data_IF_919125832751
#
_entry.id   IF_919125832751
#
_cell.length_a   1.000
_cell.length_b   1.000
_cell.length_c   1.000
_cell.angle_alpha   90.00
_cell.angle_beta   90.00
_cell.angle_gamma   90.00
#
_symmetry.space_group_name_H-M   'P 1'
#
loop_
_entity.id
_entity.type
_entity.pdbx_description
1 polymer ?
#
# COMPACT_ATOMS: atom_id res chain seq x y z
N UNK A 1 -26.88 12.09 -14.29
CA UNK A 1 -26.65 11.98 -15.60
C UNK A 1 -26.26 10.55 -15.82
N UNK A 2 -27.04 9.83 -15.12
CA UNK A 2 -27.01 8.39 -15.85
C UNK A 2 -28.63 7.84 -15.80
N UNK A 3 -28.41 6.68 -16.66
CA UNK A 3 -29.85 6.69 -17.18
C UNK A 3 -30.84 5.75 -16.61
N UNK A 4 -30.40 5.18 -15.46
CA UNK A 4 -31.19 4.26 -14.01
C UNK A 4 -30.33 4.30 -13.28
N UNK A 5 -31.10 5.01 -12.05
CA UNK A 5 -30.80 5.02 -11.02
C UNK A 5 -30.22 3.90 -9.97
N UNK A 6 -31.32 3.59 -9.94
CA UNK A 6 -31.59 2.08 -9.26
C UNK A 6 -30.36 1.03 -9.56
N UNK A 7 -29.85 1.01 -10.77
CA UNK A 7 -29.11 0.25 -11.46
C UNK A 7 -27.15 0.81 -10.98
N UNK A 8 -27.69 2.23 -11.50
CA UNK A 8 -26.02 2.77 -10.76
C UNK A 8 -25.72 2.74 -9.01
N UNK A 9 -27.19 2.74 -8.61
CA UNK A 9 -26.70 2.31 -7.14
C UNK A 9 -26.06 1.15 -6.32
N UNK A 10 -26.62 0.16 -7.25
CA UNK A 10 -26.30 -1.40 -6.89
C UNK A 10 -24.85 -1.81 -7.32
N UNK A 11 -24.71 -0.94 -8.82
CA UNK A 11 -23.28 -1.36 -9.14
C UNK A 11 -22.43 -0.33 -8.55
N UNK A 12 -22.37 0.66 -7.90
CA UNK A 12 -21.62 1.80 -7.32
C UNK A 12 -21.54 0.94 -5.65
N UNK A 13 -22.20 0.14 -5.03
CA UNK A 13 -22.39 -0.34 -4.12
C UNK A 13 -21.39 -1.14 -3.69
N UNK A 14 -21.52 -2.14 -4.74
CA UNK A 14 -20.56 -3.03 -5.07
C UNK A 14 -19.16 -2.49 -5.48
N UNK A 15 -18.72 -1.89 -6.49
CA UNK A 15 -17.62 -1.31 -6.74
C UNK A 15 -17.06 -0.62 -5.26
N UNK A 16 -17.71 0.06 -4.66
CA UNK A 16 -16.81 1.08 -3.23
C UNK A 16 -16.52 -0.25 -2.17
N UNK A 17 -17.62 -1.53 -1.97
CA UNK A 17 -16.97 -2.38 -1.37
C UNK A 17 -15.63 -3.18 -1.61
N UNK A 18 -16.08 -3.48 -2.72
CA UNK A 18 -14.61 -4.13 -3.69
C UNK A 18 -13.15 -3.20 -3.61
N UNK A 19 -13.87 -1.47 -3.68
CA UNK A 19 -12.46 -0.52 -3.64
C UNK A 19 -11.73 -0.79 -2.11
N UNK A 20 -12.81 -0.92 -0.89
CA UNK A 20 -12.39 -0.93 0.24
C UNK A 20 -11.57 -2.02 0.72
N UNK A 21 -11.95 -3.33 0.10
CA UNK A 21 -11.48 -4.58 0.51
C UNK A 21 -10.52 -5.08 -0.13
N UNK A 22 -10.20 -4.16 -1.57
CA UNK A 22 -9.22 -4.19 -2.12
C UNK A 22 -7.45 -3.10 -1.64
N UNK A 23 -8.03 -2.34 -0.53
CA UNK A 23 -7.52 -1.11 -0.26
C UNK A 23 -6.87 -0.06 -0.88
N UNK A 24 -7.74 0.02 -2.27
CA UNK A 24 -8.14 1.23 -3.12
C UNK A 24 -8.75 2.38 -3.54
N UNK A 25 -9.44 2.48 -1.86
CA UNK A 25 -10.09 3.60 -1.53
C UNK A 25 -9.40 4.74 -0.60
N UNK A 26 -9.27 5.55 -1.16
CA UNK A 26 -8.62 6.95 -0.11
C UNK A 26 -8.04 8.00 -0.83
N UNK A 27 -8.91 9.15 -1.03
CA UNK A 27 -8.28 9.81 -1.94
C UNK A 27 -6.86 10.97 -1.40
N UNK A 28 -6.80 10.67 0.26
CA UNK A 28 -5.66 11.21 0.58
C UNK A 28 -4.04 10.22 0.61
N UNK A 29 -4.27 9.45 0.33
CA UNK A 29 -3.70 8.14 0.28
C UNK A 29 -3.31 8.22 -1.74
N UNK A 30 -3.72 8.70 -1.82
CA UNK A 30 -3.51 9.32 -3.50
C UNK A 30 -4.64 7.70 -4.43
N UNK A 31 -5.59 7.14 -3.99
CA UNK A 31 -6.30 6.63 -4.24
C UNK A 31 -7.70 7.39 -4.72
N UNK A 32 -8.60 6.37 -5.73
CA UNK A 32 -9.80 7.31 -5.67
C UNK A 32 -10.71 7.03 -4.66
N UNK A 33 -11.27 8.64 -4.37
CA UNK A 33 -12.37 8.52 -3.16
C UNK A 33 -14.17 8.06 -3.72
N UNK A 34 -15.03 8.26 -2.78
CA UNK A 34 -16.22 8.28 -3.17
C UNK A 34 -16.66 8.56 -4.61
N UNK A 35 -16.40 10.05 -4.61
CA UNK A 35 -17.13 10.65 -5.55
C UNK A 35 -16.59 10.38 -7.18
N UNK A 36 -15.19 9.94 -7.02
CA UNK A 36 -14.54 9.64 -8.15
C UNK A 36 -14.87 8.22 -8.54
N UNK A 37 -14.74 7.06 -7.74
CA UNK A 37 -15.70 5.81 -7.75
C UNK A 37 -16.94 5.92 -8.52
N UNK A 38 -17.75 6.98 -7.84
CA UNK A 38 -19.27 7.19 -8.50
C UNK A 38 -18.78 7.50 -9.71
N UNK A 39 -18.45 8.54 -10.22
CA UNK A 39 -17.87 8.62 -11.93
C UNK A 39 -17.75 8.33 -12.45
N UNK A 40 -16.78 6.72 -12.34
CA UNK A 40 -16.51 5.80 -13.16
C UNK A 40 -17.88 5.13 -13.15
N UNK A 41 -18.47 4.64 -12.25
CA UNK A 41 -19.63 3.89 -12.34
C UNK A 41 -20.65 4.47 -13.37
N UNK A 42 -20.85 5.79 -13.24
CA UNK A 42 -21.59 6.66 -13.59
C UNK A 42 -21.61 6.66 -15.53
N UNK A 43 -20.47 6.91 -15.69
CA UNK A 43 -19.98 6.91 -16.69
C UNK A 43 -19.93 5.07 -17.69
N UNK A 44 -19.93 4.37 -17.62
CA UNK A 44 -20.23 2.69 -17.62
C UNK A 44 -21.61 3.14 -17.64
N UNK A 45 -22.99 3.30 -16.53
CA UNK A 45 -23.93 3.40 -17.02
C UNK A 45 -24.14 4.16 -18.08
N UNK A 46 -23.49 4.84 -18.29
CA UNK A 46 -23.93 5.93 -19.33
C UNK A 46 -23.46 5.11 -20.69
N UNK A 47 -22.85 4.30 -21.02
CA UNK A 47 -21.93 3.21 -22.14
C UNK A 47 -22.90 2.32 -22.34
N UNK A 48 -23.86 2.05 -21.57
CA UNK A 48 -24.54 0.90 -21.56
C UNK A 48 -26.20 1.06 -20.41
N UNK A 49 -26.99 1.72 -20.88
CA UNK A 49 -27.84 2.66 -21.08
C UNK A 49 -28.88 1.53 -20.06
N UNK A 50 -29.15 0.82 -20.83
CA UNK A 50 -29.77 -0.74 -20.59
C UNK A 50 -29.71 -2.33 -19.80
N UNK A 51 -28.47 -1.97 -19.39
CA UNK A 51 -27.82 -3.15 -18.87
C UNK A 51 -28.34 -3.21 -16.97
N UNK A 52 -27.95 -4.31 -16.78
CA UNK A 52 -28.44 -4.95 -15.25
C UNK A 52 -27.00 -4.30 -14.45
N UNK A 53 -27.16 -4.05 -13.22
CA UNK A 53 -25.88 -3.66 -12.19
C UNK A 53 -24.67 -4.83 -12.52
N UNK A 54 -24.97 -6.16 -12.50
CA UNK A 54 -24.06 -7.24 -12.80
C UNK A 54 -22.91 -6.86 -13.97
N UNK A 55 -24.02 -6.89 -15.04
CA UNK A 55 -22.83 -6.43 -16.66
C UNK A 55 -22.13 -5.03 -16.22
N UNK A 56 -22.90 -4.34 -15.40
CA UNK A 56 -22.31 -2.45 -15.49
C UNK A 56 -21.21 -2.94 -14.42
N UNK A 57 -20.82 -3.93 -13.43
CA UNK A 57 -19.46 -4.19 -12.76
C UNK A 57 -18.59 -4.66 -13.72
N UNK A 58 -18.86 -6.47 -14.46
CA UNK A 58 -18.17 -6.54 -15.30
C UNK A 58 -17.22 -5.97 -16.34
N UNK A 59 -18.58 -4.72 -17.39
CA UNK A 59 -17.86 -3.83 -18.05
C UNK A 59 -17.10 -2.64 -17.28
N UNK A 60 -17.07 -2.32 -16.02
CA UNK A 60 -15.99 -1.69 -15.66
C UNK A 60 -15.16 -1.72 -15.27
N UNK A 61 -14.59 -2.76 -14.48
CA UNK A 61 -13.41 -3.68 -14.93
C UNK A 61 -12.63 -3.88 -16.29
N UNK A 62 -13.28 -4.09 -17.11
CA UNK A 62 -12.86 -4.48 -18.82
C UNK A 62 -12.60 -3.17 -19.37
N UNK A 63 -13.49 -2.50 -19.27
CA UNK A 63 -12.97 -0.96 -19.44
C UNK A 63 -11.45 -0.39 -18.91
N UNK A 64 -12.12 -0.09 -17.69
CA UNK A 64 -11.05 0.73 -17.35
C UNK A 64 -9.42 -0.22 -17.17
N UNK A 65 -9.72 -1.46 -17.32
CA UNK A 65 -8.51 -1.73 -17.47
C UNK A 65 -7.18 -1.68 -18.75
N UNK A 66 -8.64 -1.47 -20.34
CA UNK A 66 -8.48 -0.74 -21.26
C UNK A 66 -8.55 0.60 -21.47
N UNK A 67 -8.65 0.96 -20.53
CA UNK A 67 -8.57 2.59 -20.49
C UNK A 67 -7.50 3.58 -21.74
N UNK A 68 -7.41 4.54 -22.18
CA UNK A 68 -5.84 4.76 -22.67
C UNK A 68 -5.73 6.12 -21.80
N UNK A 69 -5.40 5.56 -20.30
CA UNK A 69 -4.89 6.43 -19.68
C UNK A 69 -3.68 7.72 -19.74
N UNK A 70 -3.81 8.71 -19.84
CA UNK A 70 -4.57 9.79 -19.19
C UNK A 70 -5.94 10.57 -19.63
N UNK A 71 -6.09 9.92 -20.88
CA UNK A 71 -7.40 10.27 -21.26
C UNK A 71 -8.54 10.45 -20.45
N UNK A 72 -9.23 12.10 -19.95
CA UNK A 72 -10.21 11.93 -19.03
C UNK A 72 -11.48 10.90 -19.05
N UNK A 73 -11.83 10.87 -17.71
CA UNK A 73 -13.73 10.35 -17.73
C UNK A 73 -14.04 11.60 -17.74
N UNK A 74 -14.65 11.59 -18.66
CA UNK A 74 -16.20 12.97 -18.56
C UNK A 74 -17.76 12.41 -18.45
N UNK A 75 -18.02 12.99 -17.95
CA UNK A 75 -20.00 12.13 -17.89
C UNK A 75 -20.58 13.67 -18.72
N UNK A 76 -20.08 14.67 -18.99
CA UNK A 76 -20.99 15.79 -20.13
C UNK A 76 -19.28 16.25 -20.65
N UNK A 77 -19.89 17.37 -21.59
CA UNK A 77 -18.81 18.22 -21.80
C UNK A 77 -18.80 19.33 -21.19
N UNK A 78 -17.45 19.78 -20.65
CA UNK A 78 -17.01 20.68 -19.99
C UNK A 78 -17.24 21.81 -20.27
N UNK A 79 -18.38 22.72 -19.82
CA UNK A 79 -18.55 23.92 -19.79
C UNK A 79 -18.04 24.93 -19.85
N UNK A 80 -17.87 26.11 -20.71
CA UNK A 80 -17.14 27.62 -19.75
C UNK A 80 -18.46 27.93 -19.58
N UNK A 81 -18.09 28.66 -18.01
CA UNK A 81 -18.93 29.85 -17.46
C UNK A 81 -18.23 31.04 -17.10
N UNK A 82 -19.31 31.67 -16.59
CA UNK A 82 -19.33 33.36 -17.02
C UNK A 82 -18.09 33.86 -15.70
N UNK A 83 -17.73 32.83 -14.48
CA UNK A 83 -16.61 32.95 -13.84
C UNK A 83 -15.35 33.10 -13.91
N UNK A 84 -14.39 33.87 -13.65
CA UNK A 84 -12.90 33.63 -13.84
C UNK A 84 -12.57 32.85 -13.13
N UNK A 85 -12.65 31.55 -13.18
CA UNK A 85 -12.39 30.50 -11.89
C UNK A 85 -11.87 29.07 -12.96
N UNK A 86 -10.50 29.10 -12.04
CA UNK A 86 -10.04 27.71 -13.19
C UNK A 86 -10.83 26.36 -13.61
N UNK A 87 -11.08 26.15 -14.98
CA UNK A 87 -11.54 25.14 -15.37
C UNK A 87 -10.26 23.62 -15.43
N UNK A 88 -10.46 22.75 -15.16
CA UNK A 88 -9.46 21.83 -15.70
C UNK A 88 -9.11 21.76 -16.91
N UNK A 89 -8.51 22.23 -17.26
CA UNK A 89 -7.60 21.74 -19.27
C UNK A 89 -6.46 21.32 -19.12
N UNK A 90 -6.24 19.97 -19.74
CA UNK A 90 -4.77 20.14 -20.13
C UNK A 90 -3.62 20.89 -20.93
N UNK A 91 -4.50 21.01 -21.48
CA UNK A 91 -4.09 21.79 -22.78
C UNK A 91 -3.10 23.11 -22.61
N UNK A 92 -4.05 23.83 -21.07
CA UNK A 92 -3.58 25.24 -20.69
C UNK A 92 -2.96 24.90 -19.82
N UNK A 93 -2.94 24.14 -18.61
CA UNK A 93 -1.88 24.08 -17.38
C UNK A 93 -1.57 22.80 -17.21
N UNK A 94 0.08 23.23 -16.98
CA UNK A 94 1.05 22.18 -16.93
C UNK A 94 0.51 21.21 -15.87
N UNK A 95 -0.17 21.34 -15.06
CA UNK A 95 -0.13 20.70 -13.62
C UNK A 95 -1.29 19.96 -14.01
N UNK A 96 -2.27 19.82 -14.90
CA UNK A 96 -3.63 18.94 -14.97
C UNK A 96 -2.89 18.17 -16.44
N UNK A 97 -2.25 18.85 -17.17
CA UNK A 97 -0.82 17.12 -17.73
C UNK A 97 -0.27 16.24 -16.98
N UNK A 98 -0.15 16.47 -15.69
CA UNK A 98 0.29 15.42 -15.25
C UNK A 98 -0.56 14.64 -14.32
N UNK A 99 -1.71 14.56 -14.33
CA UNK A 99 -2.65 13.54 -14.03
C UNK A 99 -2.56 12.83 -14.68
N UNK A 100 -2.46 11.32 -13.90
CA UNK A 100 -2.46 10.18 -14.59
C UNK A 100 -3.62 9.36 -14.76
N UNK A 101 -4.93 9.46 -13.77
CA UNK A 101 -6.27 8.69 -14.67
C UNK A 101 -7.02 9.98 -14.05
N UNK A 102 -6.98 10.81 -15.02
CA UNK A 102 -8.13 12.04 -14.77
C UNK A 102 -10.04 11.72 -14.71
N UNK A 103 -10.38 11.87 -13.51
CA UNK A 103 -11.89 11.53 -13.68
C UNK A 103 -12.58 12.77 -12.99
N UNK A 104 -13.34 13.92 -13.81
CA UNK A 104 -13.14 15.21 -14.31
C UNK A 104 -15.05 15.38 -13.33
N UNK A 105 -15.32 15.82 -11.89
CA UNK A 105 -16.32 16.68 -11.98
C UNK A 105 -17.60 17.36 -13.08
N UNK A 106 -18.46 16.72 -13.10
CA UNK A 106 -19.78 17.38 -14.09
C UNK A 106 -19.73 19.02 -13.78
N UNK A 107 -20.17 19.27 -12.40
CA UNK A 107 -20.48 20.50 -12.41
C UNK A 107 -19.42 21.42 -12.47
N UNK A 108 -19.80 22.83 -13.25
CA UNK A 108 -18.86 23.59 -13.59
C UNK A 108 -18.58 24.46 -11.62
N UNK A 109 -17.37 25.17 -11.74
CA UNK A 109 -16.28 24.55 -12.75
C UNK A 109 -15.56 23.00 -12.18
N UNK A 110 -15.66 22.52 -13.35
CA UNK A 110 -14.99 21.40 -13.74
C UNK A 110 -13.38 21.05 -13.06
N UNK A 111 -13.25 19.91 -12.36
CA UNK A 111 -11.89 19.48 -11.60
C UNK A 111 -11.86 18.36 -11.70
N UNK A 112 -10.20 18.28 -11.53
CA UNK A 112 -10.15 16.08 -11.09
C UNK A 112 -10.23 15.92 -9.64
N UNK A 113 -10.85 15.16 -9.78
CA UNK A 113 -11.02 14.35 -8.63
C UNK A 113 -10.63 13.29 -8.12
N UNK A 114 -9.50 13.00 -9.00
CA UNK A 114 -7.81 12.10 -8.72
C UNK A 114 -6.60 12.60 -9.04
N UNK A 115 -6.58 14.03 -9.05
CA UNK A 115 -5.37 14.53 -9.14
C UNK A 115 -4.00 14.29 -7.90
N UNK A 116 -4.74 13.34 -6.71
CA UNK A 116 -3.58 12.57 -6.07
C UNK A 116 -2.52 11.63 -6.71
N UNK A 117 -3.35 11.10 -7.20
CA UNK A 117 -2.92 9.41 -7.89
C UNK A 117 -1.74 9.62 -8.01
N UNK A 118 -0.76 8.67 -7.64
CA UNK A 118 0.53 8.99 -8.07
C UNK A 118 0.96 7.53 -9.63
N UNK A 119 2.95 7.36 -9.53
CA UNK A 119 2.47 6.55 -10.46
C UNK A 119 2.35 5.07 -9.74
N UNK A 120 2.80 5.04 -8.52
CA UNK A 120 2.60 3.99 -7.63
C UNK A 120 1.20 3.56 -7.54
N UNK A 121 0.56 4.34 -7.12
CA UNK A 121 -1.14 3.89 -6.82
C UNK A 121 -1.57 3.67 -8.36
N UNK A 122 -1.43 4.45 -9.46
CA UNK A 122 -1.71 3.82 -10.30
C UNK A 122 -1.20 2.82 -10.67
N UNK A 123 -0.31 1.64 -10.83
CA UNK A 123 -0.17 0.66 -10.62
C UNK A 123 -0.55 0.19 -9.97
N UNK A 124 -0.98 0.17 -8.97
CA UNK A 124 -1.99 -0.58 -7.87
C UNK A 124 -3.12 -0.53 -8.23
N UNK A 125 -3.70 0.40 -8.96
CA UNK A 125 -5.51 0.10 -9.31
C UNK A 125 -5.55 -0.06 -10.33
N UNK A 126 -4.64 -0.06 -11.34
CA UNK A 126 -4.25 -0.95 -12.66
C UNK A 126 -4.34 -2.36 -12.67
N UNK A 127 -3.35 -3.07 -11.60
CA UNK A 127 -3.57 -4.34 -11.12
C UNK A 127 -4.58 -5.25 -10.66
N UNK A 128 -5.47 -4.42 -9.42
CA UNK A 128 -6.24 -4.48 -9.36
C UNK A 128 -7.69 -4.48 -9.87
N UNK A 129 -7.98 -3.69 -10.86
CA UNK A 129 -8.96 -3.75 -11.88
C UNK A 129 -8.55 -5.07 -12.95
N UNK A 130 -7.10 -5.46 -13.25
CA UNK A 130 -7.20 -6.29 -14.20
C UNK A 130 -7.40 -8.00 -13.58
N UNK A 131 -7.35 -8.22 -11.80
CA UNK A 131 -7.79 -8.34 -10.93
C UNK A 131 -8.97 -8.81 -11.06
N UNK A 132 -9.94 -7.94 -10.83
CA UNK A 132 -11.45 -7.51 -11.20
C UNK A 132 -11.48 -8.65 -12.43
N UNK A 133 -11.21 -7.86 -13.82
CA UNK A 133 -11.56 -8.60 -15.00
C UNK A 133 -11.45 -9.78 -15.21
N UNK A 134 -10.31 -10.68 -14.48
CA UNK A 134 -10.12 -11.52 -14.38
C UNK A 134 -11.38 -12.64 -13.41
N UNK A 135 -11.74 -12.01 -12.47
CA UNK A 135 -12.46 -12.82 -11.03
C UNK A 135 -14.01 -12.51 -12.04
N UNK A 136 -13.85 -11.40 -12.76
CA UNK A 136 -15.84 -11.27 -13.30
C UNK A 136 -16.01 -12.29 -14.38
N UNK A 137 -15.13 -13.08 -15.48
CA UNK A 137 -14.70 -13.76 -16.35
C UNK A 137 -15.25 -15.00 -15.70
N UNK A 138 -14.26 -15.74 -14.92
CA UNK A 138 -14.23 -16.44 -13.93
C UNK A 138 -15.98 -16.75 -13.03
N UNK A 139 -16.36 -15.67 -12.57
CA UNK A 139 -17.98 -15.55 -12.14
C UNK A 139 -18.79 -15.91 -13.54
N UNK A 140 -18.74 -15.49 -14.73
CA UNK A 140 -19.37 -15.17 -15.94
C UNK A 140 -19.20 -16.97 -16.30
N UNK A 141 -18.31 -17.93 -16.30
CA UNK A 141 -17.44 -18.68 -16.39
C UNK A 141 -18.43 -20.03 -15.41
N UNK A 142 -18.65 -19.56 -14.33
CA UNK A 142 -19.08 -20.46 -13.18
C UNK A 142 -18.28 -21.29 -12.76
N UNK A 143 -17.12 -20.51 -12.13
CA UNK A 143 -15.57 -21.16 -11.81
C UNK A 143 -15.84 -20.20 -10.56
N UNK A 144 -16.06 -19.01 -10.32
CA UNK A 144 -16.21 -18.44 -9.19
C UNK A 144 -17.49 -17.70 -9.08
N UNK A 145 -17.23 -17.08 -7.17
CA UNK A 145 -18.57 -16.54 -7.07
C UNK A 145 -18.06 -14.87 -6.97
N UNK A 146 -19.36 -14.22 -6.30
CA UNK A 146 -18.94 -12.60 -5.69
C UNK A 146 -18.38 -12.50 -4.98
N UNK A 147 -17.92 -13.72 -3.89
CA UNK A 147 -17.17 -13.22 -2.60
C UNK A 147 -16.04 -13.35 -2.80
N UNK A 148 -15.12 -13.83 -4.14
CA UNK A 148 -14.10 -14.02 -4.92
C UNK A 148 -13.74 -12.92 -5.02
N UNK A 149 -14.54 -11.59 -5.67
CA UNK A 149 -14.38 -10.19 -6.07
C UNK A 149 -13.63 -9.24 -4.66
N UNK A 150 -14.58 -9.85 -3.68
CA UNK A 150 -14.66 -9.49 -2.59
C UNK A 150 -13.89 -9.91 -1.21
N UNK A 151 -12.52 -10.68 -1.86
CA UNK A 151 -11.73 -11.31 -0.87
C UNK A 151 -10.79 -10.00 -0.61
N UNK A 152 -10.21 -9.68 0.73
CA UNK A 152 -9.24 -8.83 1.57
C UNK A 152 -8.67 -8.49 0.81
N UNK A 153 -7.57 -7.49 0.40
CA UNK A 153 -6.59 -7.54 0.30
C UNK A 153 -5.50 -8.35 1.02
N UNK A 154 -4.07 -8.85 0.08
CA UNK A 154 -3.10 -9.01 0.83
C UNK A 154 -1.90 -7.94 1.01
N UNK A 155 -2.05 -7.48 1.27
CA UNK A 155 -1.39 -6.04 1.45
C UNK A 155 0.35 -6.41 2.37
N UNK A 156 -0.20 -6.59 3.93
CA UNK A 156 1.05 -6.65 5.01
C UNK A 156 1.37 -8.45 4.59
N UNK A 157 1.32 -8.93 3.45
CA UNK A 157 1.84 -10.33 2.99
C UNK A 157 2.53 -9.60 1.43
N UNK A 158 2.20 -8.66 0.44
CA UNK A 158 2.80 -8.86 -0.53
C UNK A 158 4.52 -8.10 -0.65
N UNK A 159 4.34 -7.37 0.21
CA UNK A 159 5.84 -7.19 0.39
C UNK A 159 6.80 -7.41 1.00
N UNK A 160 8.38 -7.51 0.69
CA UNK A 160 9.28 -8.11 1.51
C UNK A 160 9.50 -7.00 2.59
N UNK A 161 9.33 -5.64 2.30
CA UNK A 161 9.80 -4.12 3.20
C UNK A 161 8.41 -3.09 3.13
N UNK A 162 8.68 -2.83 4.22
CA UNK A 162 7.36 -1.60 4.65
C UNK A 162 7.96 -0.45 5.29
N UNK A 163 7.82 0.60 5.08
CA UNK A 163 7.90 1.96 6.11
C UNK A 163 7.15 2.03 6.83
N UNK A 164 7.17 1.98 8.11
CA UNK A 164 6.47 2.64 9.10
C UNK A 164 6.32 4.50 9.93
N UNK A 165 5.67 4.78 9.25
CA UNK A 165 5.76 6.39 9.65
C UNK A 165 4.60 6.46 11.13
N UNK A 166 5.42 6.99 12.05
CA UNK A 166 4.61 6.73 13.29
C UNK A 166 4.45 8.49 13.85
N UNK A 167 3.42 8.95 14.20
CA UNK A 167 3.10 10.25 14.36
C UNK A 167 3.06 10.18 16.44
N UNK A 168 3.35 11.10 17.25
CA UNK A 168 3.10 10.55 18.50
C UNK A 168 2.76 12.05 19.18
N UNK A 169 2.31 12.04 20.03
CA UNK A 169 1.31 13.21 20.76
C UNK A 169 1.33 12.89 22.29
N UNK A 170 1.88 13.82 23.27
CA UNK A 170 1.99 14.27 24.58
C UNK A 170 1.03 15.20 25.14
N UNK A 171 -0.14 14.74 24.64
CA UNK A 171 -1.12 15.72 24.82
C UNK A 171 -2.53 15.42 24.53
N UNK A 172 -3.62 16.49 24.45
CA UNK A 172 -5.03 16.23 24.11
C UNK A 172 -5.08 15.00 22.99
N UNK A 173 -6.29 14.24 23.15
CA UNK A 173 -6.78 13.95 21.72
C UNK A 173 -6.89 14.64 20.74
N UNK A 174 -7.37 16.11 20.91
CA UNK A 174 -7.32 17.31 19.92
C UNK A 174 -6.25 17.33 19.28
N UNK A 175 -4.93 17.76 19.98
CA UNK A 175 -3.94 18.13 19.79
C UNK A 175 -3.56 16.83 18.33
N UNK A 176 -3.36 15.84 19.10
CA UNK A 176 -3.00 14.23 18.39
C UNK A 176 -3.94 14.36 17.12
N UNK A 177 -5.04 14.62 17.10
CA UNK A 177 -5.90 14.56 15.43
C UNK A 177 -5.44 15.19 14.66
N UNK A 178 -4.90 16.80 14.89
CA UNK A 178 -4.18 18.03 14.37
C UNK A 178 -2.77 16.99 14.14
N UNK A 179 -1.73 16.46 14.62
CA UNK A 179 -0.64 16.04 14.40
C UNK A 179 -0.75 15.16 13.47
N UNK A 180 -1.53 13.99 13.98
CA UNK A 180 -1.50 12.59 12.86
C UNK A 180 -2.24 13.11 11.84
N UNK A 181 -3.63 13.83 11.69
CA UNK A 181 -4.04 14.23 10.32
C UNK A 181 -2.91 15.01 10.03
N UNK A 182 -2.36 16.03 9.91
CA UNK A 182 -1.15 16.63 9.36
C UNK A 182 -0.34 15.55 8.57
N UNK A 183 0.28 14.58 9.32
CA UNK A 183 1.07 14.03 8.69
C UNK A 183 0.47 12.91 7.74
N UNK A 184 -0.69 12.39 7.75
CA UNK A 184 -1.70 11.88 7.12
C UNK A 184 -1.81 12.57 5.82
N UNK A 185 -1.92 13.93 5.55
CA UNK A 185 -1.94 14.68 4.41
C UNK A 185 -0.95 14.87 3.63
N UNK A 186 0.44 14.45 4.46
CA UNK A 186 1.43 14.98 3.84
C UNK A 186 1.94 13.47 3.10
N UNK A 187 1.11 12.18 3.96
CA UNK A 187 1.77 10.68 3.91
C UNK A 187 2.46 10.48 1.90
N UNK A 188 1.59 11.06 1.36
CA UNK A 188 1.75 11.11 -0.19
C UNK A 188 2.67 12.35 -0.87
N UNK A 189 3.74 12.80 -0.28
CA UNK A 189 4.38 13.77 -0.60
C UNK A 189 5.53 12.86 -0.58
N UNK A 190 5.77 11.96 0.87
CA UNK A 190 6.92 10.96 0.94
C UNK A 190 6.83 9.43 -0.39
N UNK A 191 5.65 9.13 -0.33
CA UNK A 191 5.02 8.34 -1.68
C UNK A 191 5.41 8.60 -2.92
N UNK A 192 5.55 9.81 -3.04
CA UNK A 192 6.03 11.17 -4.77
C UNK A 192 7.59 11.02 -4.74
N UNK A 193 8.23 11.03 -3.30
CA UNK A 193 9.80 10.79 -3.51
C UNK A 193 10.12 9.20 -3.69
N UNK A 194 9.79 8.24 -2.69
CA UNK A 194 10.10 7.06 -3.15
C UNK A 194 9.84 6.28 -4.33
N UNK A 195 8.73 7.16 -4.98
CA UNK A 195 8.62 6.75 -6.07
C UNK A 195 9.56 6.67 -7.53
N UNK A 196 10.61 8.00 -7.28
CA UNK A 196 11.66 8.46 -8.02
C UNK A 196 12.45 8.56 -7.42
N UNK A 197 12.67 7.39 -6.34
CA UNK A 197 14.00 6.97 -6.12
C UNK A 197 14.52 5.67 -6.20
N UNK A 198 15.85 5.31 -6.78
CA UNK A 198 16.66 4.77 -7.43
C UNK A 198 15.98 3.08 -6.52
N UNK A 199 16.16 2.06 -7.06
CA UNK A 199 15.67 0.78 -6.94
C UNK A 199 14.10 0.31 -6.27
N UNK A 200 13.45 1.17 -6.03
CA UNK A 200 11.92 1.49 -5.80
C UNK A 200 11.27 1.78 -6.71
N UNK A 201 10.69 0.37 -7.17
CA UNK A 201 9.73 -0.05 -8.28
C UNK A 201 8.21 0.62 -8.06
N UNK A 202 7.77 0.49 -6.37
CA UNK A 202 6.04 0.41 -5.79
C UNK A 202 6.42 1.26 -4.78
N UNK A 203 6.32 2.42 -4.36
CA UNK A 203 5.95 2.86 -3.30
C UNK A 203 4.45 2.64 -2.92
N UNK A 204 3.74 1.68 -2.33
CA UNK A 204 2.04 1.22 -2.07
C UNK A 204 1.60 2.00 -0.72
N UNK A 205 1.48 3.07 -0.34
CA UNK A 205 0.57 3.33 1.01
C UNK A 205 -0.89 2.71 1.28
N UNK A 206 -0.75 2.61 2.41
CA UNK A 206 -1.94 1.55 3.04
C UNK A 206 -2.96 2.59 3.45
N UNK A 207 -4.22 2.52 2.94
CA UNK A 207 -5.35 3.14 3.78
C UNK A 207 -6.16 3.59 4.39
N UNK A 208 -5.26 2.78 5.35
CA UNK A 208 -5.49 3.14 7.08
C UNK A 208 -4.74 3.41 7.82
N UNK A 209 -5.10 4.05 9.33
CA UNK A 209 -3.68 4.01 10.24
C UNK A 209 -4.33 3.25 11.17
N UNK A 210 -3.08 2.86 12.06
CA UNK A 210 -3.34 2.14 13.26
C UNK A 210 -3.34 3.16 14.30
N UNK A 211 -4.13 3.30 15.55
CA UNK A 211 -4.22 4.12 17.05
C UNK A 211 -3.82 3.30 17.81
N UNK A 212 -3.37 3.37 18.58
CA UNK A 212 -3.31 3.22 20.50
C UNK A 212 -2.63 4.42 21.16
N UNK A 213 -3.14 4.38 22.54
CA UNK A 213 -3.28 5.36 23.44
C UNK A 213 -2.43 4.33 24.54
N UNK A 214 -1.40 5.17 24.88
CA UNK A 214 -0.67 4.32 26.45
C UNK A 214 -0.48 5.74 27.47
N UNK A 215 -0.86 4.82 28.75
CA UNK A 215 -0.04 5.63 29.94
C UNK A 215 1.58 6.05 29.92
N UNK A 216 1.67 7.37 29.95
CA UNK A 216 3.58 7.56 30.03
C UNK A 216 3.96 6.94 31.37
N UNK A 217 3.33 7.24 32.27
CA UNK A 217 3.65 7.00 33.98
C UNK A 217 5.25 7.84 34.14
N UNK A 218 5.98 6.66 34.75
CA UNK A 218 7.23 6.57 34.74
C UNK A 218 8.42 6.61 33.55
N UNK A 219 7.49 6.25 32.68
CA UNK A 219 8.33 5.52 31.48
C UNK A 219 8.73 6.43 30.42
N UNK A 220 10.06 6.68 29.73
CA UNK A 220 10.45 7.26 28.64
C UNK A 220 9.48 7.72 27.21
N UNK A 221 9.14 8.73 26.71
CA UNK A 221 8.12 8.66 25.37
C UNK A 221 8.70 8.35 24.42
N UNK A 222 10.43 8.66 24.11
CA UNK A 222 10.76 7.87 23.26
C UNK A 222 11.29 6.32 23.47
N UNK A 223 11.24 5.64 24.25
CA UNK A 223 10.92 3.97 24.29
C UNK A 223 9.64 3.41 23.50
N UNK A 224 8.51 4.44 24.23
CA UNK A 224 7.18 3.78 23.49
C UNK A 224 7.59 3.68 21.82
N UNK A 225 7.76 4.99 21.09
CA UNK A 225 8.12 5.33 20.17
C UNK A 225 8.58 4.68 19.39
N UNK A 226 9.73 4.32 20.16
CA UNK A 226 10.85 3.16 19.49
C UNK A 226 10.55 1.85 19.31
N UNK A 227 9.47 1.52 20.74
CA UNK A 227 8.65 0.39 20.04
C UNK A 227 7.79 -0.19 19.38
N UNK A 228 7.02 1.11 19.17
CA UNK A 228 5.90 1.07 18.28
C UNK A 228 6.14 0.47 16.51
N UNK A 229 5.57 -0.10 16.25
CA UNK A 229 5.13 -0.55 14.64
C UNK A 229 6.07 -1.52 14.51
N UNK A 230 6.55 -2.54 15.14
CA UNK A 230 8.05 -3.25 15.39
C UNK A 230 7.34 -4.61 16.17
N UNK A 231 7.32 -5.82 15.53
CA UNK A 231 6.95 -6.96 16.75
C UNK A 231 8.08 -7.24 17.60
N UNK A 232 8.94 -6.48 17.16
CA UNK A 232 10.02 -6.94 18.67
C UNK A 232 9.43 -5.83 19.82
N UNK A 233 9.08 -4.55 19.56
CA UNK A 233 9.05 -4.00 20.59
C UNK A 233 7.17 -4.59 21.25
N UNK A 234 6.37 -5.62 20.73
CA UNK A 234 5.36 -5.52 21.17
C UNK A 234 5.20 -6.06 22.81
N UNK A 235 6.65 -6.54 22.78
CA UNK A 235 6.28 -7.01 24.18
C UNK A 235 6.42 -6.30 25.31
N UNK A 236 6.85 -5.34 25.44
CA UNK A 236 7.16 -4.00 25.58
C UNK A 236 6.02 -3.25 25.59
N UNK A 237 4.77 -3.16 24.71
CA UNK A 237 3.90 -2.33 24.60
C UNK A 237 2.79 -2.78 25.60
N UNK A 238 2.55 -4.44 25.43
CA UNK A 238 1.86 -4.78 26.25
C UNK A 238 1.81 -4.72 27.92
N UNK A 239 2.74 -4.43 28.32
CA UNK A 239 3.45 -4.31 29.73
C UNK A 239 3.01 -2.53 29.87
N UNK A 240 2.26 -1.94 29.16
CA UNK A 240 1.68 -0.39 29.37
C UNK A 240 0.50 -0.69 29.84
N UNK A 241 0.16 0.15 30.27
CA UNK A 241 -1.15 0.36 30.67
C UNK A 241 -2.08 0.97 29.45
N UNK A 242 -2.86 0.47 28.61
CA UNK A 242 -3.70 0.85 27.31
C UNK A 242 -5.00 1.68 28.16
N UNK A 243 -5.23 2.79 27.89
CA UNK A 243 -6.15 4.29 27.77
C UNK A 243 -7.39 4.14 26.78
N UNK A 244 -8.22 3.29 26.67
CA UNK A 244 -9.62 3.44 25.97
C UNK A 244 -10.59 4.04 26.16
N UNK A 245 -10.46 4.51 27.30
CA UNK A 245 -11.42 5.78 27.60
C UNK A 245 -10.72 7.30 27.76
N UNK A 246 -11.14 8.10 27.07
CA UNK A 246 -11.60 9.50 27.01
C UNK A 246 -11.70 10.26 28.35
N UNK A 247 -11.67 9.43 29.58
CA UNK A 247 -12.41 9.85 30.72
C UNK A 247 -11.29 9.65 31.87
N UNK A 248 -10.56 9.68 31.59
CA UNK A 248 -9.16 9.71 32.76
C UNK A 248 -9.08 11.04 33.29
N UNK A 249 -9.10 11.91 33.86
CA UNK A 249 -8.54 13.40 34.29
C UNK A 249 -7.01 14.05 33.99
N UNK A 250 -6.21 13.06 33.22
CA UNK A 250 -5.26 13.73 33.15
C UNK A 250 -4.58 13.13 31.72
N UNK A 251 -5.27 13.92 30.89
CA UNK A 251 -5.10 14.06 29.61
C UNK A 251 -3.24 14.40 29.35
N UNK A 252 -2.16 14.71 30.20
CA UNK A 252 -1.20 15.21 29.85
C UNK A 252 0.19 13.59 30.39
N UNK A 253 -0.84 13.04 30.94
CA UNK A 253 0.03 11.43 31.61
C UNK A 253 0.09 10.61 30.12
N UNK A 254 -0.71 10.64 29.05
CA UNK A 254 -0.92 9.73 27.81
C UNK A 254 0.13 10.34 26.64
N UNK A 255 0.52 8.77 26.29
CA UNK A 255 1.06 8.85 24.88
C UNK A 255 -0.20 8.82 23.81
N UNK A 256 -0.35 9.30 22.68
CA UNK A 256 -1.13 9.23 21.61
C UNK A 256 -0.49 8.73 20.40
N UNK A 257 -0.44 7.38 19.99
CA UNK A 257 0.02 7.26 18.56
C UNK A 257 -0.46 6.55 17.54
N UNK A 258 -0.43 7.40 16.55
CA UNK A 258 -0.63 6.47 15.08
C UNK A 258 0.68 6.09 14.41
N UNK A 259 0.20 5.13 13.20
CA UNK A 259 1.30 4.38 12.32
C UNK A 259 0.71 4.02 11.28
N UNK A 260 1.13 4.27 9.90
CA UNK A 260 1.04 4.45 8.71
C UNK A 260 1.66 3.96 7.86
N UNK A 261 1.36 2.56 7.10
CA UNK A 261 2.47 1.62 6.59
C UNK A 261 2.39 1.70 4.82
N UNK A 262 3.48 2.17 4.62
CA UNK A 262 3.99 2.06 3.14
C UNK A 262 4.96 0.76 2.51
N UNK A 263 4.09 0.29 1.79
CA UNK A 263 4.81 -1.53 1.18
C UNK A 263 6.22 -0.96 0.40
N UNK A 264 7.04 -1.38 0.06
CA UNK A 264 7.89 -1.25 -0.76
C UNK A 264 8.17 -2.19 -1.77
N UNK A 265 8.02 -2.00 -2.81
CA UNK A 265 8.51 -3.44 -3.71
C UNK A 265 9.76 -2.45 -4.87
N UNK A 266 11.06 -3.66 -4.70
CA UNK A 266 12.21 -3.17 -4.53
C UNK A 266 13.25 -4.10 -6.31
N UNK A 267 13.38 -2.83 -7.30
CA UNK A 267 13.84 -3.85 -8.63
C UNK A 267 15.56 -3.79 -8.68
N UNK A 268 15.54 -5.28 -7.18
CA UNK A 268 17.35 -5.33 -7.54
C UNK A 268 18.30 -6.00 -8.48
N UNK A 269 16.99 -6.27 -9.46
CA UNK A 269 17.69 -6.56 -10.85
C UNK A 269 18.68 -5.72 -11.74
N UNK A 270 18.30 -4.34 -11.33
CA UNK A 270 19.71 -3.68 -12.72
C UNK A 270 20.89 -3.03 -11.71
N UNK A 271 21.37 -3.59 -11.35
CA UNK A 271 23.03 -3.26 -11.75
C UNK A 271 24.41 -4.08 -11.94
N UNK A 272 25.36 -3.62 -12.31
CA UNK A 272 26.28 -4.95 -12.80
C UNK A 272 27.44 -5.06 -11.74
N UNK A 273 27.41 -3.89 -10.70
CA UNK A 273 28.02 -3.46 -9.54
C UNK A 273 27.87 -4.13 -7.87
N UNK A 274 26.83 -5.01 -7.68
CA UNK A 274 27.50 -6.18 -6.72
C UNK A 274 26.84 -5.40 -5.57
N UNK A 275 26.49 -4.25 -5.25
CA UNK A 275 25.91 -3.49 -3.82
C UNK A 275 24.61 -2.24 -3.85
N UNK A 276 23.81 -2.26 -4.02
CA UNK A 276 22.83 -1.06 -4.25
C UNK A 276 22.00 -0.96 -2.89
N UNK A 277 23.12 -0.05 -2.03
CA UNK A 277 22.29 0.02 -0.58
C UNK A 277 20.75 1.35 -1.38
N UNK A 278 19.93 0.80 -1.08
CA UNK A 278 18.92 1.10 -0.93
C UNK A 278 18.91 2.70 -0.40
N UNK A 279 18.62 3.87 -0.99
CA UNK A 279 18.71 5.23 -0.43
C UNK A 279 17.55 5.61 -0.45
N UNK A 280 16.88 5.20 0.77
CA UNK A 280 15.25 6.16 1.23
C UNK A 280 15.78 7.30 2.36
N UNK A 281 17.25 7.01 2.74
CA UNK A 281 17.00 8.18 4.14
C UNK A 281 17.09 9.63 3.37
N UNK A 282 17.09 10.15 2.07
CA UNK A 282 17.02 11.31 1.72
C UNK A 282 15.46 11.62 1.68
N UNK A 283 14.84 11.12 0.70
CA UNK A 283 13.09 10.89 1.00
C UNK A 283 12.07 10.78 2.16
N UNK A 284 13.33 10.21 3.47
CA UNK A 284 12.54 10.17 4.70
C UNK A 284 13.27 12.09 5.11
N UNK A 285 14.08 11.92 5.22
CA UNK A 285 14.60 13.46 6.06
C UNK A 285 13.89 14.51 5.64
N UNK A 286 14.07 14.59 3.86
CA UNK A 286 13.16 15.63 3.51
C UNK A 286 11.61 15.54 4.53
N UNK A 287 10.95 14.15 4.19
CA UNK A 287 9.62 14.35 4.86
C UNK A 287 9.67 15.00 6.01
N UNK A 288 10.57 14.52 7.02
CA UNK A 288 11.05 14.61 8.27
C UNK A 288 11.27 16.69 8.23
N UNK A 289 11.65 17.11 7.61
CA UNK A 289 12.08 18.53 7.56
C UNK A 289 10.58 19.20 7.41
N UNK A 290 9.66 18.18 6.33
CA UNK A 290 8.23 19.20 5.80
C UNK A 290 7.00 18.87 7.48
N UNK A 291 7.19 17.72 7.85
CA UNK A 291 6.76 17.50 8.86
C UNK A 291 7.06 18.36 10.40
N UNK A 292 8.47 18.64 10.65
CA UNK A 292 8.92 19.70 11.51
C UNK A 292 8.76 21.16 10.92
N UNK A 293 8.44 21.25 10.39
CA UNK A 293 8.25 23.01 9.42
C UNK A 293 7.00 23.09 9.57
N UNK A 294 5.73 22.12 9.64
CA UNK A 294 4.59 22.23 10.29
C UNK A 294 4.24 23.54 11.57
N UNK A 295 3.49 24.38 11.51
CA UNK A 295 2.58 25.07 12.31
C UNK A 295 2.38 23.74 13.43
N UNK A 296 2.07 23.09 13.18
CA UNK A 296 1.30 22.07 13.98
C UNK A 296 1.92 21.18 15.00
N UNK A 297 3.42 21.63 14.51
CA UNK A 297 4.70 20.39 15.48
C UNK A 297 5.12 21.83 16.34
N UNK A 298 4.97 21.03 17.73
CA UNK A 298 5.36 21.64 18.93
C UNK A 298 6.25 20.48 19.48
N UNK A 299 7.52 21.39 19.54
CA UNK A 299 8.95 20.53 20.40
C UNK A 299 8.40 20.33 21.71
N UNK A 300 8.83 18.85 21.89
CA UNK A 300 8.52 18.46 23.43
C UNK A 300 7.42 17.66 23.39
N UNK A 301 6.34 17.83 22.53
CA UNK A 301 4.88 17.30 22.76
C UNK A 301 4.68 16.51 21.32
N UNK A 302 5.06 16.83 20.32
CA UNK A 302 4.61 16.26 18.86
C UNK A 302 5.85 15.42 18.43
N UNK A 303 6.10 14.63 17.86
CA UNK A 303 7.03 13.22 17.53
C UNK A 303 6.41 12.84 16.70
N UNK A 304 7.66 12.38 15.09
CA UNK A 304 7.28 11.79 14.00
C UNK A 304 8.69 10.60 14.42
N UNK A 305 8.34 9.37 13.57
CA UNK A 305 9.27 8.61 13.36
C UNK A 305 9.29 7.80 11.96
N UNK A 306 9.99 7.22 11.35
CA UNK A 306 10.02 6.41 10.38
C UNK A 306 10.92 5.21 10.34
N UNK A 307 10.50 4.39 10.20
CA UNK A 307 11.25 2.84 10.43
C UNK A 307 10.48 1.97 9.24
N UNK A 308 12.19 1.32 8.61
CA UNK A 308 11.85 0.17 7.67
C UNK A 308 11.49 -1.34 8.49
N UNK A 309 10.68 -1.37 8.40
CA UNK A 309 10.02 -3.33 8.98
C UNK A 309 10.14 -3.85 7.74
N UNK A 310 10.84 -4.94 8.30
CA UNK A 310 10.78 -6.23 7.06
C UNK A 310 9.18 -6.86 7.46
N UNK A 311 9.09 -7.54 6.30
CA UNK A 311 7.65 -8.56 6.53
C UNK A 311 7.09 -9.50 7.45
N UNK A 312 8.45 -9.92 8.01
CA UNK A 312 8.56 -11.36 9.39
C UNK A 312 8.47 -10.57 10.68
N UNK A 313 8.47 -8.68 10.58
CA UNK A 313 8.83 -7.84 11.59
C UNK A 313 7.81 -6.90 11.91
N UNK A 314 6.51 -7.23 10.79
CA UNK A 314 5.19 -6.25 10.88
C UNK A 314 4.45 -6.74 12.47
N UNK A 315 3.83 -5.88 13.02
CA UNK A 315 3.54 -6.19 13.88
C UNK A 315 1.80 -6.83 14.23
N UNK A 316 1.63 -7.67 14.89
CA UNK A 316 0.01 -8.38 15.15
C UNK A 316 -1.28 -7.66 14.34
N UNK A 317 -1.05 -6.45 15.40
CA UNK A 317 -2.38 -5.58 15.00
C UNK A 317 -2.61 -5.58 13.17
N UNK A 318 -1.48 -5.16 12.63
CA UNK A 318 -1.88 -5.27 10.98
C UNK A 318 -2.73 -6.32 10.75
N UNK A 319 -3.01 -7.52 11.06
CA UNK A 319 -3.59 -9.39 10.93
C UNK A 319 -4.66 -8.85 11.69
N UNK A 320 -5.76 -9.26 10.73
CA UNK A 320 -7.28 -9.92 10.89
C UNK A 320 -7.13 -10.84 11.86
N UNK A 321 -8.40 -10.96 13.12
CA UNK A 321 -8.90 -12.42 13.39
C UNK A 321 -9.07 -13.26 12.31
N UNK A 322 -7.79 -14.98 12.58
CA UNK A 322 -7.81 -16.07 11.86
C UNK A 322 -7.26 -15.52 10.70
N UNK A 323 -6.35 -14.54 10.57
CA UNK A 323 -5.06 -14.27 9.35
C UNK A 323 -3.84 -15.07 10.39
N UNK A 324 -3.10 -15.54 10.00
CA UNK A 324 -1.68 -15.92 10.22
C UNK A 324 -0.51 -15.14 9.94
N UNK A 325 0.32 -14.59 10.60
CA UNK A 325 1.23 -13.68 10.30
C UNK A 325 2.79 -14.57 9.09
N UNK A 326 3.40 -14.13 8.37
CA UNK A 326 4.75 -14.67 7.85
C UNK A 326 5.45 -15.04 8.74
N UNK A 327 5.83 -16.52 8.89
CA UNK A 327 6.75 -16.71 9.82
C UNK A 327 8.12 -16.75 8.74
N UNK A 328 9.20 -16.25 9.15
CA UNK A 328 10.84 -17.05 8.49
C UNK A 328 10.64 -18.18 8.47
N UNK A 329 10.91 -18.87 6.90
CA UNK A 329 11.01 -19.89 6.91
C UNK A 329 12.22 -20.34 7.22
N UNK A 330 12.74 -21.13 8.34
CA UNK A 330 14.31 -21.17 8.89
C UNK A 330 14.96 -22.12 8.09
N UNK A 331 15.88 -21.57 6.92
CA UNK A 331 16.64 -22.51 6.26
C UNK A 331 17.10 -24.13 7.15
N UNK A 332 16.47 -25.11 6.89
CA UNK A 332 16.15 -26.50 7.20
C UNK A 332 17.46 -26.88 6.45
N UNK A 333 18.94 -26.95 7.13
CA UNK A 333 20.15 -27.19 7.19
C UNK A 333 19.38 -29.03 6.22
N UNK A 334 19.89 -28.97 5.05
CA UNK A 334 20.18 -30.48 4.75
C UNK A 334 21.09 -31.00 5.26
N UNK A 335 20.59 -32.07 6.72
CA UNK A 335 21.85 -33.06 6.85
C UNK A 335 21.92 -34.00 5.45
N UNK A 336 23.16 -34.31 5.15
CA UNK A 336 23.85 -35.12 4.14
C UNK A 336 23.48 -35.91 4.96
N UNK A 337 22.72 -37.07 5.12
CA UNK A 337 23.21 -38.47 5.55
C UNK A 337 24.10 -39.22 4.71
N UNK A 338 25.33 -38.84 4.92
CA UNK A 338 26.26 -39.95 4.61
C UNK A 338 25.37 -41.38 5.22
N UNK A 339 25.39 -42.23 4.29
CA UNK A 339 25.11 -43.70 4.02
C UNK A 339 26.51 -44.59 4.03
N UNK A 340 26.69 -45.04 5.07
CA UNK A 340 27.89 -45.76 4.81
C UNK A 340 27.37 -47.21 4.23
N UNK A 341 28.22 -47.51 3.26
CA UNK A 341 28.19 -48.79 2.61
C UNK A 341 29.66 -49.37 1.88
N UNK A 342 30.13 -50.15 3.01
CA UNK A 342 31.69 -51.09 2.98
C UNK A 342 30.99 -52.48 1.91
N UNK A 343 31.07 -52.92 1.56
CA UNK A 343 32.03 -53.95 1.51
C UNK A 343 33.06 -54.33 0.46
N UNK A 344 34.18 -54.52 1.04
CA UNK A 344 35.58 -54.68 0.64
C UNK A 344 35.78 -56.48 -0.55
N UNK A 345 36.45 -56.54 -1.64
CA UNK A 345 36.88 -57.69 -2.17
C UNK A 345 38.08 -57.59 -1.80
N UNK A 346 39.08 -58.35 -1.54
CA UNK A 346 40.31 -59.19 -1.36
C UNK A 346 40.84 -59.98 -1.69
N UNK A 347 41.65 -60.16 -2.60
CA UNK A 347 42.57 -61.34 -2.84
C UNK A 347 43.60 -61.52 -3.92
N UNK A 348 45.34 -60.85 -3.81
CA UNK A 348 45.97 -61.90 -3.39
C UNK A 348 46.53 -63.05 -5.00
N UNK A 349 47.25 -63.29 -5.36
CA UNK A 349 48.46 -63.00 -4.85
C UNK A 349 48.86 -63.40 -6.28
N UNK A 350 50.73 -62.40 -6.52
CA UNK A 350 51.89 -63.05 -7.32
C UNK A 350 52.35 -63.13 -8.79
N UNK A 351 54.10 -63.73 -8.46
CA UNK A 351 54.68 -63.81 -9.89
C UNK A 351 54.73 -63.54 -11.33
N UNK A 352 56.05 -62.07 -11.27
CA UNK A 352 57.14 -62.60 -12.09
C UNK A 352 56.77 -62.62 -13.40
N UNK A 353 57.73 -61.60 -14.46
CA UNK A 353 58.39 -61.94 -15.55
C UNK A 353 58.60 -61.44 -16.73
N UNK A 354 59.78 -60.26 -16.60
CA UNK A 354 60.56 -60.14 -17.97
C UNK A 354 60.03 -59.75 -19.34
N UNK A 355 60.81 -58.88 -19.96
CA UNK A 355 60.95 -58.68 -21.53
C UNK A 355 60.30 -57.58 -22.24
N UNK A 356 60.69 -56.40 -22.40
CA UNK A 356 61.46 -56.15 -23.68
C UNK A 356 61.01 -55.93 -25.21
N UNK A 357 61.41 -55.07 -25.50
CA UNK A 357 60.83 -54.59 -27.22
C UNK A 357 59.79 -53.75 -27.81
N UNK A 358 60.14 -52.64 -27.77
CA UNK A 358 60.84 -51.83 -28.94
C UNK A 358 60.10 -51.53 -30.63
N UNK A 359 60.63 -50.36 -30.76
CA UNK A 359 60.41 -49.30 -32.28
C UNK A 359 58.65 -49.32 -32.11
N UNK A 360 58.52 -48.35 -32.81
CA UNK A 360 58.91 -47.16 -33.26
C UNK A 360 57.58 -45.89 -33.25
#
# INVERSE_FOLDING_TARGET
>A
LVPKPTVFKHALRCIKMWAQQRAVYGNIFGFPGGVAWAMLVARICQLYPNAVSSVIVEKFFNIYTKWNWPEPVLLKSIEDGPLQVRVWNPRLYPHDRLHRMPVITPAYPSMCATHNITSSTQKVILAELSRGSSIMQDIHAGKKSWSDLFEKHCFFYKYKFYLCVVAATIDSAEEHKKWSGFIESKLRQLVLKLEVAEGVEIAHPYVKDFSHTFLLDDKNAEDIINSYGTLSGEAFLRTLHSSDSDKDSDEHNKIRLTKYYIGLDLNLTKSSDGVRKLDIQYPCAEFYSICKGSTSFTEGVNFIQIKNVKLHDLPNDVYEDGEERPIKSGKKRKKVIKEDGQKRVRNESSASSASLNGSS
#
